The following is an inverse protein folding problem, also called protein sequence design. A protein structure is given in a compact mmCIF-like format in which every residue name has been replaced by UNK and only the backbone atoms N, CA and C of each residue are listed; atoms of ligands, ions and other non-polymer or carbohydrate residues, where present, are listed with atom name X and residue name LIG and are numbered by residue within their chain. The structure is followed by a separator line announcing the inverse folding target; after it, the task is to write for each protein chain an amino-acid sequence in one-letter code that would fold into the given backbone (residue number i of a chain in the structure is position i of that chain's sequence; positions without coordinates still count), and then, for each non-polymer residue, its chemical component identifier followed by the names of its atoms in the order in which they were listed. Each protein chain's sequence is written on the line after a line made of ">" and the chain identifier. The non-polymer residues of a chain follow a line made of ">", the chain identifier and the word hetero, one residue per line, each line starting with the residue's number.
data_IF_387622183428
#
_entry.id   IF_387622183428
#
_cell.length_a   1.000
_cell.length_b   1.000
_cell.length_c   1.000
_cell.angle_alpha   90.00
_cell.angle_beta   90.00
_cell.angle_gamma   90.00
#
_symmetry.space_group_name_H-M   'P 1'
#
loop_
_entity.id
_entity.type
_entity.pdbx_description
1 polymer ?
#
# COMPACT_ATOMS: atom_id res chain seq x y z
N UNK A 1 2.48 5.95 -12.87
CA UNK A 1 1.25 6.06 -13.06
C UNK A 1 0.49 4.75 -13.50
N UNK A 2 -1.04 4.70 -12.98
CA UNK A 2 -1.84 3.29 -13.70
C UNK A 2 -1.02 2.68 -14.69
N UNK A 3 -1.13 3.78 -15.75
CA UNK A 3 -0.31 2.93 -17.23
C UNK A 3 1.18 1.98 -16.49
N UNK A 4 1.97 2.64 -15.82
CA UNK A 4 3.55 1.67 -15.76
C UNK A 4 3.20 0.42 -14.79
N UNK A 5 2.24 0.47 -14.32
CA UNK A 5 1.53 -0.87 -13.31
C UNK A 5 0.71 -1.43 -14.09
N UNK A 6 0.18 -1.14 -14.87
CA UNK A 6 -0.88 -1.94 -16.07
C UNK A 6 0.16 -2.53 -17.42
N UNK A 7 1.45 -1.69 -17.33
CA UNK A 7 2.62 -2.45 -18.53
C UNK A 7 3.11 -3.60 -18.16
N UNK A 8 3.38 -3.52 -16.82
CA UNK A 8 3.79 -4.45 -16.34
C UNK A 8 3.63 -5.68 -15.92
N UNK A 9 2.22 -5.35 -15.11
CA UNK A 9 1.31 -6.39 -15.00
C UNK A 9 1.29 -7.58 -16.63
N UNK A 10 1.10 -6.43 -17.70
CA UNK A 10 1.01 -7.43 -18.75
C UNK A 10 2.31 -8.21 -19.56
N UNK A 11 3.41 -7.44 -18.77
CA UNK A 11 4.72 -8.18 -18.80
C UNK A 11 4.42 -9.77 -18.29
N UNK A 12 4.77 -9.14 -16.81
CA UNK A 12 4.36 -10.32 -16.00
C UNK A 12 3.31 -11.50 -16.42
N UNK A 13 2.61 -11.12 -16.74
CA UNK A 13 1.61 -12.62 -17.44
C UNK A 13 1.94 -13.13 -18.79
N UNK A 14 2.82 -12.60 -19.60
CA UNK A 14 2.99 -12.87 -20.88
C UNK A 14 4.34 -13.33 -20.88
N UNK A 15 5.63 -12.51 -20.18
CA UNK A 15 6.68 -13.57 -20.92
C UNK A 15 7.17 -14.37 -19.70
N UNK A 16 6.36 -15.16 -19.16
CA UNK A 16 6.66 -16.04 -18.14
C UNK A 16 7.06 -15.95 -16.76
N UNK A 17 7.17 -14.83 -16.50
CA UNK A 17 8.10 -14.20 -14.93
C UNK A 17 6.52 -14.62 -13.76
N UNK A 18 5.11 -14.77 -14.53
CA UNK A 18 4.18 -15.42 -13.29
C UNK A 18 4.33 -16.51 -13.06
N UNK A 19 4.33 -17.41 -14.17
CA UNK A 19 4.82 -18.84 -14.23
C UNK A 19 6.04 -19.32 -13.04
N UNK A 20 6.86 -18.43 -13.57
CA UNK A 20 7.94 -18.78 -12.38
C UNK A 20 7.88 -18.14 -10.98
N UNK A 21 6.47 -18.03 -10.57
CA UNK A 21 6.52 -17.28 -9.22
C UNK A 21 6.43 -15.84 -8.82
N UNK A 22 6.62 -15.24 -9.97
CA UNK A 22 6.65 -13.99 -10.03
C UNK A 22 4.96 -13.09 -9.70
N UNK A 23 4.34 -13.22 -8.54
CA UNK A 23 2.91 -12.73 -8.58
C UNK A 23 2.49 -11.24 -8.24
N UNK A 24 3.98 -10.74 -7.53
CA UNK A 24 3.16 -9.40 -6.87
C UNK A 24 3.70 -8.52 -7.63
N UNK A 25 2.70 -7.39 -7.70
CA UNK A 25 3.52 -6.48 -8.95
C UNK A 25 3.03 -5.18 -7.04
N UNK A 26 3.79 -4.78 -6.96
CA UNK A 26 3.56 -3.32 -6.13
C UNK A 26 3.95 -2.12 -5.96
N UNK A 27 3.29 -1.06 -5.78
CA UNK A 27 3.09 0.34 -5.90
C UNK A 27 3.87 0.85 -4.80
N UNK A 28 5.04 1.32 -4.86
CA UNK A 28 5.69 2.48 -3.29
C UNK A 28 5.55 3.44 -3.68
N UNK A 29 6.02 4.48 -2.67
CA UNK A 29 5.90 6.05 -2.55
C UNK A 29 5.38 6.69 -3.70
N UNK A 30 5.32 7.56 -3.59
CA UNK A 30 4.44 8.72 -4.58
C UNK A 30 3.05 8.74 -5.09
N UNK A 31 2.88 7.67 -4.84
CA UNK A 31 0.97 7.54 -5.56
C UNK A 31 0.25 8.04 -5.59
N UNK A 32 -0.13 8.58 -3.81
CA UNK A 32 -1.19 9.50 -3.70
C UNK A 32 -1.43 11.05 -4.22
N UNK A 33 -2.32 11.55 -3.66
CA UNK A 33 -2.58 13.24 -3.51
C UNK A 33 -1.91 13.39 -2.25
N UNK A 34 -1.25 14.73 -2.20
CA UNK A 34 -0.62 15.28 -0.77
C UNK A 34 -1.84 15.71 -0.01
N UNK A 35 -3.17 15.49 -0.07
CA UNK A 35 -4.31 15.31 0.87
C UNK A 35 -5.14 14.58 0.87
N UNK A 36 -5.72 14.10 2.20
CA UNK A 36 -7.01 12.72 2.47
C UNK A 36 -7.67 14.07 1.78
N UNK A 37 -9.07 12.59 1.79
CA UNK A 37 -10.13 13.23 1.51
C UNK A 37 -11.12 13.57 2.73
N UNK A 38 -12.23 14.21 2.51
CA UNK A 38 -13.10 14.37 3.26
C UNK A 38 -13.37 13.71 4.77
N UNK A 39 -13.65 12.20 4.31
CA UNK A 39 -13.73 11.56 5.35
C UNK A 39 -11.97 11.01 5.79
N UNK A 40 -10.92 11.23 5.72
CA UNK A 40 -9.55 11.17 6.12
C UNK A 40 -9.14 9.68 5.54
N UNK A 41 -9.32 9.48 4.15
CA UNK A 41 -9.26 8.58 3.59
C UNK A 41 -7.94 9.05 2.47
N UNK A 42 -6.54 7.73 2.66
CA UNK A 42 -6.09 8.44 0.86
C UNK A 42 -6.62 8.54 0.47
N UNK A 43 -6.04 9.04 -1.37
CA UNK A 43 -6.45 9.05 -2.61
C UNK A 43 -5.39 9.11 -3.65
N UNK A 44 -5.78 7.94 -4.68
CA UNK A 44 -4.69 7.95 -5.74
C UNK A 44 -4.56 9.63 -6.26
N UNK A 45 -3.28 9.79 -6.90
CA UNK A 45 -3.41 11.36 -7.77
C UNK A 45 -4.41 10.90 -9.03
N UNK A 46 -5.25 11.27 -9.19
CA UNK A 46 -6.36 11.50 -10.38
C UNK A 46 -5.82 11.60 -11.61
N UNK A 47 -4.50 12.39 -11.70
CA UNK A 47 -3.91 12.53 -13.62
C UNK A 47 -3.01 11.25 -13.43
N UNK A 48 -2.29 10.80 -12.33
CA UNK A 48 -1.44 9.46 -12.30
C UNK A 48 -2.20 8.22 -12.11
N UNK A 49 -3.27 7.72 -11.79
CA UNK A 49 -4.61 7.18 -11.60
C UNK A 49 -5.84 7.41 -11.45
N UNK A 50 -6.12 7.77 -13.32
CA UNK A 50 -7.34 8.10 -13.31
C UNK A 50 -8.48 6.96 -13.00
N UNK A 51 -8.18 5.67 -13.22
CA UNK A 51 -9.12 4.96 -12.80
C UNK A 51 -9.31 4.29 -11.30
N UNK A 52 -8.17 4.51 -10.57
CA UNK A 52 -8.15 4.62 -9.09
C UNK A 52 -7.91 3.31 -8.40
N UNK A 53 -7.17 2.98 -7.67
CA UNK A 53 -6.46 2.02 -7.01
C UNK A 53 -7.60 0.33 -7.07
N UNK A 54 -8.79 0.57 -6.81
CA UNK A 54 -9.18 -0.64 -7.14
C UNK A 54 -9.53 -1.39 -8.63
N UNK A 55 -9.52 -0.15 -9.40
CA UNK A 55 -9.77 -0.94 -10.76
C UNK A 55 -8.24 -1.53 -11.09
N UNK A 56 -7.27 -0.32 -11.13
CA UNK A 56 -6.05 -1.48 -11.20
C UNK A 56 -5.60 -2.68 -10.47
N UNK A 57 -6.11 -2.70 -9.02
CA UNK A 57 -6.27 -3.88 -8.02
C UNK A 57 -6.79 -5.31 -9.13
N UNK A 58 -8.03 -4.98 -9.93
CA UNK A 58 -8.63 -5.89 -10.63
C UNK A 58 -8.12 -6.30 -11.69
N UNK A 59 -7.54 -5.58 -12.18
CA UNK A 59 -6.53 -5.40 -13.37
C UNK A 59 -5.67 -6.50 -13.22
N UNK A 60 -4.74 -6.32 -12.06
CA UNK A 60 -3.84 -7.15 -11.51
C UNK A 60 -4.53 -8.98 -11.47
N UNK A 61 -5.32 -8.57 -10.82
CA UNK A 61 -6.59 -10.57 -10.83
C UNK A 61 -6.83 -11.07 -11.30
N UNK A 62 -7.66 -10.23 -12.49
CA UNK A 62 -7.71 -10.59 -13.88
C UNK A 62 -6.72 -11.47 -14.71
N UNK A 63 -5.38 -11.29 -14.18
CA UNK A 63 -4.15 -11.84 -15.03
C UNK A 63 -4.02 -12.95 -13.99
N UNK A 64 -4.32 -12.83 -12.93
CA UNK A 64 -3.59 -13.76 -11.82
C UNK A 64 -2.51 -13.54 -10.99
N UNK A 65 -2.43 -12.34 -10.81
CA UNK A 65 -1.65 -11.22 -10.19
C UNK A 65 -1.98 -10.48 -9.03
N UNK A 66 -1.27 -10.31 -7.98
CA UNK A 66 -1.44 -9.35 -6.86
C UNK A 66 -0.95 -8.57 -6.99
N UNK A 67 -1.64 -7.25 -6.05
CA UNK A 67 -1.46 -5.83 -6.04
C UNK A 67 -1.13 -5.07 -4.25
N UNK A 68 0.26 -5.08 -4.58
CA UNK A 68 0.78 -4.73 -3.17
C UNK A 68 0.33 -3.03 -3.18
N UNK A 69 0.45 -2.41 -2.42
CA UNK A 69 0.56 -0.79 -1.91
C UNK A 69 1.56 -0.39 -0.74
N UNK A 70 1.97 0.83 -0.80
CA UNK A 70 2.80 1.40 0.26
C UNK A 70 1.97 2.02 1.27
N UNK A 71 2.28 2.78 1.94
CA UNK A 71 2.04 3.60 3.27
C UNK A 71 3.85 3.67 4.08
N UNK A 72 3.35 4.68 4.90
CA UNK A 72 4.27 5.22 6.20
C UNK A 72 3.74 5.20 7.40
N UNK A 73 4.52 4.34 8.51
CA UNK A 73 4.21 4.71 10.07
C UNK A 73 4.76 6.15 10.26
N UNK A 74 4.14 7.06 10.06
CA UNK A 74 4.69 8.26 10.82
C UNK A 74 3.72 9.69 9.82
N UNK A 75 3.67 10.53 9.78
CA UNK A 75 2.95 12.02 9.45
C UNK A 75 2.91 12.18 8.16
N UNK A 76 3.59 11.55 7.80
CA UNK A 76 4.45 11.51 6.47
C UNK A 76 4.92 10.56 5.64
N UNK A 77 4.87 9.88 4.81
CA UNK A 77 6.04 9.12 3.84
C UNK A 77 7.03 9.86 3.63
N UNK A 78 8.40 9.17 3.43
CA UNK A 78 9.80 9.35 3.37
C UNK A 78 9.84 10.12 1.91
N UNK A 79 8.57 10.65 0.93
CA UNK A 79 8.66 11.65 0.00
C UNK A 79 7.57 12.78 0.05
N UNK A 80 7.24 12.74 1.54
CA UNK A 80 6.32 14.17 2.12
C UNK A 80 5.20 13.38 1.24
N UNK A 81 4.63 12.55 0.92
CA UNK A 81 3.30 12.24 1.05
C UNK A 81 2.36 12.18 2.59
N UNK A 82 1.02 11.94 2.85
CA UNK A 82 0.26 11.74 3.80
C UNK A 82 0.91 10.11 3.88
N UNK A 83 1.37 10.32 5.33
CA UNK A 83 1.87 9.03 6.08
C UNK A 83 0.45 8.49 7.26
N UNK A 84 0.43 7.40 7.35
CA UNK A 84 -0.54 6.56 8.58
C UNK A 84 -0.12 6.89 9.88
N UNK A 85 -0.44 8.16 10.58
CA UNK A 85 -0.36 8.22 11.90
C UNK A 85 -1.13 7.38 12.75
N UNK A 86 -1.01 7.27 13.71
CA UNK A 86 -1.81 5.89 14.89
C UNK A 86 -2.90 6.01 14.88
N UNK A 87 -3.72 7.41 14.64
CA UNK A 87 -5.28 7.73 14.25
C UNK A 87 -5.98 7.55 13.17
N UNK A 88 -4.92 6.87 12.21
CA UNK A 88 -5.37 6.75 11.27
C UNK A 88 -5.11 5.18 10.19
N UNK A 89 -4.75 4.48 11.13
CA UNK A 89 -4.58 3.08 10.81
C UNK A 89 -5.68 1.96 10.86
N UNK A 90 -6.53 2.44 11.46
CA UNK A 90 -7.93 1.62 10.83
C UNK A 90 -8.67 2.34 9.76
N UNK A 91 -8.35 3.30 9.30
CA UNK A 91 -8.80 4.06 8.20
C UNK A 91 -8.28 3.60 7.07
N UNK A 92 -7.04 3.45 7.00
CA UNK A 92 -5.82 3.25 5.89
C UNK A 92 -6.38 2.13 5.67
N UNK A 93 -6.00 0.98 7.21
CA UNK A 93 -5.90 -0.45 6.50
C UNK A 93 -7.78 -0.57 5.81
N UNK A 94 -8.86 -0.45 6.16
CA UNK A 94 -9.98 -0.93 5.43
C UNK A 94 -10.21 -0.05 4.29
N UNK A 95 -9.76 0.95 3.82
CA UNK A 95 -8.71 1.87 2.90
C UNK A 95 -8.60 0.87 1.70
N UNK A 96 -7.31 -0.02 2.19
CA UNK A 96 -6.79 -1.03 1.22
C UNK A 96 -7.57 -2.06 1.08
N UNK A 97 -8.27 -2.82 1.77
CA UNK A 97 -9.29 -3.93 1.76
C UNK A 97 -10.41 -3.57 0.80
N UNK A 98 -10.78 -2.36 0.97
CA UNK A 98 -11.84 -1.95 0.35
C UNK A 98 -11.68 -1.45 -1.56
N UNK A 99 -10.46 -1.48 -1.80
CA UNK A 99 -9.42 -1.54 -2.66
C UNK A 99 -8.90 -2.71 -3.43
N UNK A 100 -9.43 -4.13 -2.80
CA UNK A 100 -9.15 -5.14 -2.90
C UNK A 100 -7.36 -5.47 -2.98
N UNK A 101 -6.33 -4.68 -2.02
CA UNK A 101 -5.20 -5.00 -2.39
C UNK A 101 -4.70 -6.65 -1.37
N UNK A 102 -3.69 -6.99 -1.68
CA UNK A 102 -3.13 -8.73 -1.30
C UNK A 102 -1.75 -7.96 -1.03
N UNK A 103 -0.96 -6.75 -0.72
CA UNK A 103 0.18 -6.66 0.12
C UNK A 103 0.04 -5.05 0.36
N UNK A 104 1.00 -4.88 1.80
CA UNK A 104 1.14 -3.39 2.33
C UNK A 104 2.70 -3.40 2.70
N UNK A 105 3.32 -2.52 2.03
CA UNK A 105 4.89 -2.14 2.71
C UNK A 105 4.28 -1.13 3.81
N UNK A 106 5.06 -1.20 5.07
CA UNK A 106 4.70 -0.07 5.76
C UNK A 106 6.04 0.59 6.13
N UNK A 107 6.46 1.72 5.79
CA UNK A 107 7.49 2.31 5.88
C UNK A 107 7.81 2.98 7.43
N UNK A 108 8.63 3.63 7.87
CA UNK A 108 9.19 4.22 9.26
C UNK A 108 9.23 6.07 8.91
N UNK A 109 9.13 6.97 8.09
CA UNK A 109 9.27 7.78 7.96
C UNK A 109 8.59 8.64 9.30
N UNK A 110 9.14 10.14 9.18
CA UNK A 110 8.85 11.04 10.05
C UNK A 110 7.63 10.37 11.05
N UNK A 111 8.28 9.58 11.92
CA UNK A 111 7.90 9.17 13.21
C UNK A 111 9.04 8.86 14.08
N UNK A 112 8.67 8.67 15.57
CA UNK A 112 9.42 8.19 16.62
C UNK A 112 9.45 6.60 17.30
N UNK A 113 10.28 6.15 17.52
CA UNK A 113 10.11 5.26 18.22
C UNK A 113 9.20 4.39 19.05
N UNK A 114 8.24 5.40 19.97
CA UNK A 114 6.77 5.04 20.60
C UNK A 114 6.09 5.22 19.89
N UNK A 115 6.31 5.55 18.48
CA UNK A 115 5.03 5.67 17.71
C UNK A 115 4.72 4.56 16.82
N UNK A 116 6.49 3.73 16.58
CA UNK A 116 6.51 2.63 15.74
C UNK A 116 6.05 1.40 16.24
N UNK A 117 6.82 1.66 17.29
CA UNK A 117 6.41 0.20 18.62
C UNK A 117 5.07 0.06 18.88
N UNK A 118 4.04 1.30 18.52
CA UNK A 118 2.30 1.36 18.75
C UNK A 118 2.06 0.86 17.52
N UNK A 119 2.04 1.08 16.47
CA UNK A 119 2.01 1.67 14.78
C UNK A 119 1.88 0.54 14.26
N UNK A 120 3.30 -0.48 13.96
CA UNK A 120 3.30 -1.88 13.73
C UNK A 120 2.46 -2.69 14.19
N UNK A 121 2.45 -3.30 15.24
CA UNK A 121 1.60 -3.89 15.70
C UNK A 121 -0.32 -3.83 15.95
N UNK A 122 -0.40 -2.62 16.00
CA UNK A 122 -1.44 -2.13 15.62
C UNK A 122 -2.48 -2.00 14.01
N UNK A 123 -1.30 -2.08 12.92
CA UNK A 123 -1.91 -2.11 12.10
C UNK A 123 -1.93 -3.22 11.66
N UNK A 124 -1.04 -4.12 11.78
CA UNK A 124 -1.39 -5.72 12.03
C UNK A 124 -2.23 -5.96 12.44
N UNK A 125 -3.01 -5.65 13.58
CA UNK A 125 -4.39 -6.00 14.06
C UNK A 125 -5.38 -5.32 13.22
N UNK A 126 -5.58 -3.99 12.45
CA UNK A 126 -6.12 -3.36 11.46
C UNK A 126 -6.18 -4.37 10.51
N UNK A 127 -5.36 -4.19 9.77
CA UNK A 127 -5.38 -4.96 8.35
C UNK A 127 -6.18 -6.70 8.49
N UNK A 128 -6.06 -7.67 9.65
CA UNK A 128 -6.41 -8.56 10.07
C UNK A 128 -8.08 -8.62 10.08
N UNK A 129 -7.94 -7.39 10.86
CA UNK A 129 -9.83 -6.82 11.26
C UNK A 129 -10.79 -6.69 10.02
N UNK A 130 -10.25 -6.31 9.07
CA UNK A 130 -10.49 -6.14 7.39
C UNK A 130 -11.38 -7.61 7.13
N UNK A 131 -10.97 -8.81 7.15
CA UNK A 131 -11.18 -9.98 7.16
C UNK A 131 -10.29 -10.30 5.46
N UNK A 132 -9.75 -9.65 4.98
CA UNK A 132 -8.70 -9.44 3.76
C UNK A 132 -7.65 -10.18 4.09
N UNK A 133 -6.92 -11.19 3.43
CA UNK A 133 -5.52 -11.53 3.29
C UNK A 133 -4.91 -10.29 2.82
N UNK A 134 -3.90 -9.83 3.73
CA UNK A 134 -3.30 -8.99 3.21
C UNK A 134 -1.52 -9.47 3.76
N UNK A 135 -0.89 -9.55 2.45
CA UNK A 135 0.47 -9.50 3.06
C UNK A 135 1.27 -8.15 3.93
N UNK A 136 2.28 -8.75 4.87
CA UNK A 136 2.19 -7.23 5.87
C UNK A 136 4.15 -7.31 5.65
N UNK A 137 4.39 -6.23 5.09
CA UNK A 137 6.05 -6.19 5.23
C UNK A 137 6.47 -4.65 5.96
N UNK A 138 7.09 -4.79 6.90
CA UNK A 138 7.60 -4.19 7.74
C UNK A 138 8.56 -3.39 7.62
N UNK A 139 8.61 -2.12 7.92
CA UNK A 139 10.21 -1.67 7.47
C UNK A 139 11.00 -1.46 9.04
N UNK A 140 10.17 -1.83 10.40
CA UNK A 140 9.99 -1.60 11.58
C UNK A 140 11.44 -1.75 12.17
N UNK A 141 12.47 -3.13 11.65
CA UNK A 141 13.84 -3.19 12.44
C UNK A 141 14.66 -1.85 11.84
N UNK A 142 14.70 -2.20 10.26
CA UNK A 142 15.70 -0.97 9.81
C UNK A 142 15.57 1.06 10.09
N UNK A 143 14.20 1.31 11.20
CA UNK A 143 14.04 2.56 11.49
C UNK A 143 14.52 2.45 13.38
N UNK A 144 14.94 0.97 13.62
CA UNK A 144 15.37 1.10 15.00
C UNK A 144 16.66 0.69 14.80
N UNK A 145 17.18 0.67 14.04
CA UNK A 145 19.16 0.67 14.27
C UNK A 145 19.93 -0.62 13.35
N UNK A 146 18.13 -1.37 12.70
CA UNK A 146 19.09 -2.84 11.95
C UNK A 146 19.32 -4.23 13.31
#
# INVERSE_FOLDING_TARGET
>A
SENLFIDMADRLFEDGWKELGYVYVNIDDCWSLKTRDKQGRLQPDPKRFPGGIRKLSRYMHDRGLKLGIYGDMGNYTCMGYPGTPLDKIAVDAQTFADWEVDMFKFDGCYSNATDQEQGYPLMSKALNATGRPIGYSCSWPAYQGG
#
